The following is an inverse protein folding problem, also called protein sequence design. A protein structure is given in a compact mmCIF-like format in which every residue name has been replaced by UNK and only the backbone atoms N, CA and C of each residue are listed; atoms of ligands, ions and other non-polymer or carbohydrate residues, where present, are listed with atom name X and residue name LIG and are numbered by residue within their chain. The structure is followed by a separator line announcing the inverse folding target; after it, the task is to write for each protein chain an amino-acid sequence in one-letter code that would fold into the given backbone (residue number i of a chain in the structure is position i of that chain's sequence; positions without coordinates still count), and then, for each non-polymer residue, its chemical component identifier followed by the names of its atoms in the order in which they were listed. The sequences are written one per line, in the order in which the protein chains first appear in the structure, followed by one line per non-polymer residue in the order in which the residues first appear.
data_IF_192192952295
#
_entry.id   IF_192192952295
#
_cell.length_a   1.000
_cell.length_b   1.000
_cell.length_c   1.000
_cell.angle_alpha   90.00
_cell.angle_beta   90.00
_cell.angle_gamma   90.00
#
_symmetry.space_group_name_H-M   'P 1'
#
loop_
_entity.id
_entity.type
_entity.pdbx_description
1 polymer ?
#
# COMPACT_ATOMS: atom_id res chain seq x y z
N UNK A 1 3.53 -20.00 27.47
CA UNK A 1 4.11 -19.20 28.29
C UNK A 1 4.43 -18.27 27.36
N UNK A 2 3.86 -17.45 26.27
CA UNK A 2 4.48 -16.65 26.35
C UNK A 2 4.77 -15.05 27.03
N UNK A 3 5.72 -15.19 27.98
CA UNK A 3 6.05 -14.63 29.09
C UNK A 3 6.50 -13.02 28.55
N UNK A 4 6.35 -11.86 28.85
CA UNK A 4 6.84 -10.26 28.48
C UNK A 4 6.91 -10.32 28.06
N UNK A 5 7.93 -10.66 27.06
CA UNK A 5 8.69 -10.18 26.21
C UNK A 5 8.12 -10.29 24.90
N UNK A 6 7.20 -11.52 24.55
CA UNK A 6 6.21 -11.10 23.73
C UNK A 6 5.46 -10.23 23.68
N UNK A 7 4.43 -10.16 24.66
CA UNK A 7 3.60 -9.16 24.93
C UNK A 7 4.30 -7.63 24.52
N UNK A 8 5.39 -7.42 25.28
CA UNK A 8 5.79 -5.92 25.47
C UNK A 8 6.41 -5.97 23.97
N UNK A 9 7.03 -6.70 23.26
CA UNK A 9 6.95 -6.60 21.57
C UNK A 9 5.56 -6.36 20.63
N UNK A 10 5.10 -6.98 21.19
CA UNK A 10 3.15 -7.05 20.48
C UNK A 10 2.98 -5.50 20.40
N UNK A 11 3.05 -5.23 21.79
CA UNK A 11 2.40 -3.86 22.50
C UNK A 11 3.49 -2.61 21.42
N UNK A 12 4.96 -2.89 21.43
CA UNK A 12 5.78 -1.93 20.98
C UNK A 12 5.85 -1.86 19.10
N UNK A 13 4.94 -2.76 18.53
CA UNK A 13 4.98 -2.78 17.45
C UNK A 13 3.87 -2.40 16.94
N UNK A 14 2.73 -2.58 17.37
CA UNK A 14 1.66 -2.02 17.22
C UNK A 14 1.50 -0.49 17.74
N UNK A 15 2.15 0.04 18.94
CA UNK A 15 2.74 1.92 18.80
C UNK A 15 3.83 2.03 17.79
N UNK A 16 4.32 1.61 16.84
CA UNK A 16 5.39 1.80 15.91
C UNK A 16 4.22 2.17 14.44
N UNK A 17 3.39 0.46 14.58
CA UNK A 17 2.42 0.86 13.49
C UNK A 17 1.56 2.43 13.71
N UNK A 18 0.81 2.09 14.75
CA UNK A 18 -0.17 3.66 14.91
C UNK A 18 0.54 4.94 14.84
N UNK A 19 2.18 5.04 15.22
CA UNK A 19 2.38 5.99 15.24
C UNK A 19 2.60 6.74 12.88
N UNK A 20 3.28 5.04 12.38
CA UNK A 20 3.00 5.59 11.11
C UNK A 20 1.30 5.66 10.75
N UNK A 21 0.56 5.41 11.02
CA UNK A 21 -0.99 5.97 11.04
C UNK A 21 -1.57 7.26 11.40
N UNK A 22 -0.71 7.85 12.56
CA UNK A 22 -0.76 9.28 12.92
C UNK A 22 -0.60 10.15 11.49
N UNK A 23 0.87 9.75 11.22
CA UNK A 23 2.34 10.31 10.39
C UNK A 23 1.14 10.57 9.04
N UNK A 24 1.06 9.47 8.38
CA UNK A 24 0.15 9.75 7.33
C UNK A 24 -1.49 10.22 7.52
N UNK A 25 -1.86 10.34 8.34
CA UNK A 25 -3.56 11.29 8.60
C UNK A 25 -3.19 12.54 8.94
N UNK A 26 -1.78 13.08 9.32
CA UNK A 26 -1.16 14.55 9.62
C UNK A 26 -0.75 14.79 7.95
N UNK A 27 -0.06 13.85 6.99
CA UNK A 27 -0.26 14.68 5.65
C UNK A 27 -1.51 14.72 5.32
N UNK A 28 -2.13 13.64 5.23
CA UNK A 28 -3.31 13.75 4.36
C UNK A 28 -4.16 15.31 5.16
N UNK A 29 -4.68 15.22 6.25
CA UNK A 29 -4.89 16.63 6.68
C UNK A 29 -4.58 17.70 6.03
N UNK A 30 -2.63 17.89 6.30
CA UNK A 30 -1.85 18.77 5.54
C UNK A 30 -2.30 18.92 4.00
N UNK A 31 -2.42 18.10 3.33
CA UNK A 31 -2.54 18.27 1.83
C UNK A 31 -3.99 17.97 1.77
N UNK A 32 -5.03 18.48 2.74
CA UNK A 32 -6.75 18.09 2.09
C UNK A 32 -7.01 19.30 0.91
N UNK A 33 -6.52 20.51 1.27
CA UNK A 33 -6.61 21.72 0.24
C UNK A 33 -6.57 21.18 -1.27
N UNK A 34 -5.09 20.39 -1.25
CA UNK A 34 -4.94 20.11 -2.58
C UNK A 34 -5.43 19.38 -3.41
N UNK A 35 -5.98 20.46 -4.93
CA UNK A 35 -6.87 19.23 -5.74
C UNK A 35 -6.53 18.31 -6.23
N UNK A 36 -5.30 17.67 -6.25
CA UNK A 36 -4.25 16.93 -7.08
C UNK A 36 -3.91 15.63 -5.78
N UNK A 37 -4.29 16.29 -4.96
CA UNK A 37 -3.77 14.94 -3.67
C UNK A 37 -4.69 13.63 -3.67
N UNK A 38 -3.87 12.56 -3.28
CA UNK A 38 -5.00 11.42 -3.36
C UNK A 38 -4.21 11.17 -1.78
N UNK A 39 -5.75 10.70 -1.00
CA UNK A 39 -5.10 10.31 0.59
C UNK A 39 -4.80 9.18 0.36
N UNK A 40 -3.61 8.92 1.62
CA UNK A 40 -3.07 7.79 2.01
C UNK A 40 -3.67 7.17 3.37
N UNK A 41 -3.42 5.62 3.30
CA UNK A 41 -4.15 4.98 4.16
C UNK A 41 -3.29 3.97 4.40
N UNK A 42 -2.35 3.39 5.53
CA UNK A 42 -1.74 2.32 6.12
C UNK A 42 -2.45 0.99 6.22
N UNK A 43 -1.67 0.06 5.64
CA UNK A 43 -1.80 -1.44 5.77
C UNK A 43 -1.46 -2.07 6.99
N UNK A 44 -2.21 -1.91 8.00
CA UNK A 44 -1.19 -2.78 8.93
C UNK A 44 -1.65 -3.89 8.54
N UNK A 45 -1.15 -5.48 8.68
CA UNK A 45 -1.08 -6.44 8.62
C UNK A 45 -0.55 -7.24 10.19
N UNK A 46 -1.33 -8.37 10.58
CA UNK A 46 -0.24 -9.24 11.61
C UNK A 46 0.79 -9.77 11.09
N UNK A 47 1.49 -9.68 12.03
CA UNK A 47 3.00 -10.32 11.75
C UNK A 47 3.04 -11.98 11.64
N UNK A 48 3.45 -12.92 10.59
CA UNK A 48 3.83 -14.20 10.88
C UNK A 48 3.70 -14.22 12.44
N UNK A 49 3.09 -15.59 12.46
CA UNK A 49 2.95 -16.51 13.77
C UNK A 49 3.92 -16.89 14.14
N UNK A 50 5.08 -17.02 15.36
CA UNK A 50 5.99 -18.26 15.13
C UNK A 50 5.04 -19.19 16.18
N UNK A 51 5.32 -20.46 15.12
CA UNK A 51 5.03 -21.54 15.84
C UNK A 51 5.85 -22.43 16.74
N UNK A 52 5.55 -22.51 18.19
CA UNK A 52 6.57 -23.08 18.87
C UNK A 52 5.67 -24.73 19.44
N UNK A 53 6.04 -25.45 19.27
CA UNK A 53 4.67 -26.87 19.34
C UNK A 53 3.81 -26.71 18.85
N UNK A 54 2.79 -27.28 19.50
CA UNK A 54 1.52 -27.38 19.32
C UNK A 54 0.75 -26.39 18.74
N UNK A 55 1.93 -24.61 19.34
CA UNK A 55 1.19 -23.57 19.80
C UNK A 55 1.44 -22.54 18.45
N UNK A 56 0.60 -21.84 18.40
CA UNK A 56 0.58 -19.97 17.28
C UNK A 56 0.82 -19.21 18.39
N UNK A 57 2.23 -18.94 18.51
CA UNK A 57 2.04 -17.35 18.75
C UNK A 57 2.39 -15.82 17.81
N UNK A 58 1.17 -15.20 18.74
CA UNK A 58 1.15 -14.08 18.00
C UNK A 58 2.78 -13.33 17.98
N UNK A 59 2.86 -12.09 16.89
CA UNK A 59 4.36 -11.58 16.98
C UNK A 59 4.05 -9.79 16.48
N UNK A 60 2.88 -9.32 17.00
CA UNK A 60 2.49 -8.26 16.86
C UNK A 60 1.92 -8.15 15.23
N UNK A 61 2.20 -6.77 14.92
CA UNK A 61 1.37 -6.11 13.55
C UNK A 61 2.94 -5.66 12.64
N UNK A 62 2.64 -5.45 11.64
CA UNK A 62 3.91 -5.05 10.91
C UNK A 62 2.48 -3.66 9.90
N UNK A 63 3.22 -3.48 9.12
CA UNK A 63 2.69 -2.09 8.10
C UNK A 63 3.37 -2.36 6.42
N UNK A 64 2.29 -3.14 6.15
CA UNK A 64 2.28 -3.43 5.01
C UNK A 64 3.04 -2.92 3.53
N UNK A 65 2.18 -1.48 3.85
CA UNK A 65 2.16 -0.58 2.69
C UNK A 65 1.22 0.63 3.19
N UNK A 66 1.48 1.58 2.10
CA UNK A 66 0.55 2.63 2.73
C UNK A 66 0.36 3.32 0.82
N UNK A 67 -1.15 2.93 0.96
CA UNK A 67 -2.08 3.07 -0.30
C UNK A 67 -2.40 4.11 -0.33
N UNK A 68 -2.92 4.99 -1.52
CA UNK A 68 -3.54 5.90 -1.84
C UNK A 68 -5.19 5.15 -1.92
N UNK A 69 -5.65 5.87 -1.34
CA UNK A 69 -7.07 6.11 -1.73
C UNK A 69 -7.86 6.80 -3.12
N UNK A 70 -7.97 5.45 -3.96
CA UNK A 70 -8.69 5.96 -5.85
C UNK A 70 -9.84 4.79 -6.09
N UNK A 71 -10.22 5.60 -6.65
CA UNK A 71 -11.46 4.67 -7.25
C UNK A 71 -10.73 3.89 -8.27
N UNK A 72 -10.80 2.29 -7.68
CA UNK A 72 -9.83 0.83 -8.09
C UNK A 72 -10.73 0.44 -9.86
N UNK A 73 -12.01 1.27 -9.73
CA UNK A 73 -12.51 0.44 -11.20
C UNK A 73 -12.53 1.89 -11.97
N UNK A 74 -12.70 2.68 -11.76
CA UNK A 74 -11.92 3.95 -12.79
C UNK A 74 -10.20 3.73 -13.15
N UNK A 75 -9.67 3.89 -12.41
CA UNK A 75 -8.18 3.36 -11.93
C UNK A 75 -8.08 2.40 -13.73
N UNK A 76 -8.30 1.20 -13.42
CA UNK A 76 -8.39 0.16 -13.67
C UNK A 76 -8.52 0.08 -15.39
N UNK A 77 -10.21 0.66 -15.39
CA UNK A 77 -10.61 1.34 -16.80
C UNK A 77 -9.48 2.61 -17.50
N UNK A 78 -9.03 2.81 -17.27
CA UNK A 78 -8.09 4.29 -17.37
C UNK A 78 -6.72 3.14 -17.75
N UNK A 79 -6.32 3.10 -17.15
CA UNK A 79 -5.02 2.07 -17.17
C UNK A 79 -4.96 1.04 -18.25
N UNK A 80 -6.15 0.27 -18.56
CA UNK A 80 -6.66 -0.44 -19.85
C UNK A 80 -6.51 0.11 -20.96
N UNK A 81 -7.04 2.40 -20.83
CA UNK A 81 -6.99 2.39 -22.10
C UNK A 81 -6.14 3.00 -22.38
N UNK A 82 -5.43 3.47 -21.43
CA UNK A 82 -3.79 4.34 -22.16
C UNK A 82 -3.17 3.28 -22.70
N UNK A 83 -2.77 1.77 -21.95
CA UNK A 83 -1.96 0.71 -22.45
C UNK A 83 -2.83 0.47 -23.91
N UNK A 84 -3.95 0.11 -24.52
CA UNK A 84 -4.10 0.33 -25.65
C UNK A 84 -3.85 1.41 -26.82
N UNK A 85 -4.10 2.81 -25.98
CA UNK A 85 -3.61 3.67 -26.33
C UNK A 85 -2.18 3.74 -27.47
N UNK A 86 -1.63 3.45 -26.27
CA UNK A 86 -0.09 3.42 -26.08
C UNK A 86 0.68 2.60 -27.34
N UNK A 87 -0.26 1.38 -26.99
CA UNK A 87 0.12 0.86 -28.20
C UNK A 87 0.09 0.73 -29.42
N UNK A 88 -1.63 1.24 -29.85
CA UNK A 88 -1.69 1.48 -31.25
C UNK A 88 -0.79 2.83 -31.55
N UNK A 89 -0.19 3.72 -30.79
CA UNK A 89 0.40 4.56 -31.33
C UNK A 89 2.18 4.12 -31.70
N UNK A 90 2.37 3.03 -30.88
CA UNK A 90 4.09 2.56 -31.04
C UNK A 90 4.00 1.80 -32.31
N UNK A 91 2.82 1.26 -32.57
CA UNK A 91 2.87 0.35 -33.77
C UNK A 91 2.69 1.09 -35.23
N UNK A 92 1.84 2.34 -34.70
CA UNK A 92 1.58 3.72 -36.28
C UNK A 92 2.72 4.13 -35.93
N UNK A 93 3.82 4.30 -35.46
CA UNK A 93 4.87 4.79 -35.30
C UNK A 93 5.43 4.18 -35.99
N UNK A 94 5.65 2.78 -35.45
CA UNK A 94 6.75 1.94 -36.22
C UNK A 94 6.43 1.42 -37.60
N UNK A 95 5.66 1.70 -38.26
CA UNK A 95 4.82 1.40 -39.76
C UNK A 95 5.18 2.59 -39.96
N UNK A 96 4.98 4.12 -39.64
CA UNK A 96 5.43 4.76 -40.33
C UNK A 96 6.64 5.06 -40.63
N UNK A 97 7.70 4.75 -40.05
CA UNK A 97 9.57 4.71 -39.79
C UNK A 97 9.45 3.26 -41.07
N UNK A 98 9.06 2.47 -41.13
CA UNK A 98 9.24 0.96 -42.08
C UNK A 98 8.36 1.63 -43.12
N UNK A 99 7.39 2.65 -43.38
CA UNK A 99 7.10 3.23 -44.75
C UNK A 99 7.77 4.20 -45.25
N UNK A 100 8.94 5.35 -44.69
CA UNK A 100 9.65 5.95 -44.96
C UNK A 100 10.90 5.35 -45.90
#
# INVERSE_FOLDING_TARGET
MGGILSSLNASYTGLQAHQSMVDVTGNNISNASDEFYSRQHVIAKPQAAYMYGTKNVNMGVDVEAIERVHDEFVFSRYTKANYENTYYDTEFSHLTEASA
#
